data_IF_982724550140
#
_entry.id   IF_982724550140
#
_cell.length_a   1.000
_cell.length_b   1.000
_cell.length_c   1.000
_cell.angle_alpha   90.00
_cell.angle_beta   90.00
_cell.angle_gamma   90.00
#
_symmetry.space_group_name_H-M   'P 1'
#
loop_
_entity.id
_entity.type
_entity.pdbx_description
1 polymer ?
#
# COMPACT_ATOMS: atom_id res chain seq x y z
N UNK A 1 5.35 73.11 -2.20
CA UNK A 1 6.34 72.11 -2.36
C UNK A 1 6.17 71.06 -0.81
N UNK A 2 4.90 70.92 -0.15
CA UNK A 2 4.43 69.76 0.61
C UNK A 2 3.79 68.37 -0.20
N UNK A 3 3.44 68.74 -1.27
CA UNK A 3 2.61 67.78 -2.12
C UNK A 3 3.68 67.06 -2.96
N UNK A 4 4.70 67.19 -3.41
CA UNK A 4 5.77 66.55 -4.09
C UNK A 4 6.28 65.41 -3.39
N UNK A 5 6.24 65.94 -1.83
CA UNK A 5 7.01 64.78 -0.91
C UNK A 5 5.99 63.85 -0.56
N UNK A 6 4.73 63.84 -0.71
CA UNK A 6 3.97 62.85 -0.55
C UNK A 6 3.23 61.97 -1.46
N UNK A 7 3.56 62.30 -2.58
CA UNK A 7 3.63 61.87 -3.73
C UNK A 7 4.88 60.37 -3.78
N UNK A 8 5.71 61.17 -3.78
CA UNK A 8 6.87 59.92 -3.91
C UNK A 8 6.80 58.66 -3.07
N UNK A 9 6.64 59.16 -1.49
CA UNK A 9 6.34 58.21 -0.46
C UNK A 9 4.88 57.14 -0.60
N UNK A 10 4.00 57.69 -0.97
CA UNK A 10 3.00 56.86 -2.05
C UNK A 10 3.19 55.68 -3.18
N UNK A 11 4.30 56.42 -3.71
CA UNK A 11 4.81 55.55 -5.26
C UNK A 11 5.94 54.40 -4.78
N UNK A 12 6.55 54.59 -3.89
CA UNK A 12 7.57 53.56 -2.95
C UNK A 12 6.91 52.33 -2.23
N UNK A 13 5.64 52.38 -1.53
CA UNK A 13 5.16 52.07 -0.72
C UNK A 13 4.23 50.84 -1.93
N UNK A 14 3.82 51.14 -2.77
CA UNK A 14 3.13 50.49 -3.89
C UNK A 14 4.02 49.45 -4.60
N UNK A 15 5.21 50.04 -4.95
CA UNK A 15 6.36 49.30 -5.81
C UNK A 15 6.89 48.22 -4.37
N UNK A 16 6.77 48.42 -3.34
CA UNK A 16 7.26 47.03 -2.55
C UNK A 16 6.07 46.31 -2.10
N UNK A 17 5.04 46.23 -1.98
CA UNK A 17 4.07 45.81 -1.80
C UNK A 17 3.91 44.54 -3.27
N UNK A 18 3.66 45.10 -4.65
CA UNK A 18 3.80 44.48 -5.46
C UNK A 18 4.50 43.26 -5.40
N UNK A 19 5.65 43.92 -4.81
CA UNK A 19 6.98 42.36 -5.23
C UNK A 19 7.06 41.81 -3.85
N UNK A 20 6.36 42.19 -3.07
CA UNK A 20 6.25 41.00 -1.82
C UNK A 20 4.62 39.82 -2.06
N UNK A 21 3.89 40.69 -2.98
CA UNK A 21 2.62 39.78 -3.25
C UNK A 21 3.22 39.03 -4.72
N UNK A 22 4.06 39.01 -5.00
CA UNK A 22 5.08 38.01 -6.35
C UNK A 22 5.74 36.87 -5.34
N UNK A 23 6.57 37.53 -4.46
CA UNK A 23 7.59 36.25 -3.89
C UNK A 23 6.66 35.66 -2.85
N UNK A 24 5.45 35.71 -2.37
CA UNK A 24 4.56 34.83 -1.64
C UNK A 24 4.03 34.01 -2.66
N UNK A 25 3.16 34.51 -4.16
CA UNK A 25 2.67 33.57 -4.69
C UNK A 25 3.97 33.20 -5.00
N UNK A 26 4.87 32.88 -5.69
CA UNK A 26 6.00 32.23 -6.13
C UNK A 26 6.26 31.29 -4.94
N UNK A 27 5.93 31.27 -3.62
CA UNK A 27 6.65 30.58 -2.47
C UNK A 27 5.67 29.63 -2.06
N UNK A 28 4.16 30.14 -2.67
CA UNK A 28 2.88 29.10 -2.67
C UNK A 28 2.95 28.03 -3.76
N UNK A 29 3.50 28.38 -5.23
CA UNK A 29 3.79 27.58 -6.07
C UNK A 29 4.71 26.52 -5.69
N UNK A 30 5.84 27.08 -5.10
CA UNK A 30 6.69 25.90 -4.17
C UNK A 30 6.48 24.63 -3.65
N UNK A 31 5.01 25.10 -3.08
CA UNK A 31 4.21 24.20 -1.85
C UNK A 31 3.71 23.15 -2.64
N UNK A 32 4.02 22.85 -4.04
CA UNK A 32 3.14 22.01 -4.74
C UNK A 32 3.59 20.67 -3.83
N UNK A 33 2.76 19.95 -3.60
CA UNK A 33 2.72 18.63 -3.32
C UNK A 33 4.02 17.62 -3.68
N UNK A 34 4.90 17.29 -3.17
CA UNK A 34 5.82 16.48 -3.07
C UNK A 34 4.44 14.77 -3.23
N UNK A 35 4.25 15.17 -4.51
CA UNK A 35 3.91 13.18 -5.06
C UNK A 35 4.74 12.35 -4.74
N UNK A 36 4.81 11.91 -3.88
CA UNK A 36 5.32 10.75 -3.72
C UNK A 36 5.21 9.74 -3.87
N UNK A 37 5.28 9.02 -4.95
CA UNK A 37 4.93 8.00 -6.09
C UNK A 37 5.10 6.76 -4.36
N UNK A 38 3.84 5.85 -4.77
CA UNK A 38 3.75 4.91 -3.64
C UNK A 38 2.79 3.98 -4.87
N UNK A 39 3.43 2.72 -4.02
CA UNK A 39 3.35 1.50 -4.79
C UNK A 39 2.50 0.41 -3.73
N UNK A 40 1.59 0.31 -4.15
CA UNK A 40 0.29 -0.60 -2.70
C UNK A 40 0.07 -1.70 -3.19
N UNK A 41 0.26 -2.43 -2.76
CA UNK A 41 0.07 -4.00 -2.67
C UNK A 41 -1.18 -4.50 -1.87
N UNK A 42 -2.21 -5.41 -1.95
CA UNK A 42 -2.94 -5.62 -1.18
C UNK A 42 -2.82 -7.54 -1.05
N UNK A 43 -2.89 -8.22 -0.26
CA UNK A 43 -3.08 -9.99 -0.42
C UNK A 43 -4.45 -9.68 0.85
N UNK A 44 -5.27 -11.16 -0.02
CA UNK A 44 -6.52 -11.12 0.88
C UNK A 44 -7.34 -12.58 0.01
N UNK A 45 -7.58 -13.20 0.91
CA UNK A 45 -8.64 -14.07 0.56
C UNK A 45 -9.74 -13.39 0.14
N UNK A 46 -9.99 -14.83 -1.37
CA UNK A 46 -11.55 -14.38 -2.01
C UNK A 46 -11.72 -15.72 -2.62
N UNK A 47 -13.08 -16.05 -2.26
CA UNK A 47 -13.43 -17.30 -3.16
C UNK A 47 -12.33 -18.54 -2.87
N UNK A 48 -11.94 -18.63 -1.58
CA UNK A 48 -11.30 -19.98 -1.38
C UNK A 48 -9.58 -20.10 -1.39
N UNK A 49 -9.42 -19.06 -1.95
CA UNK A 49 -7.93 -18.60 -2.68
C UNK A 49 -7.74 -17.12 -2.13
N UNK A 50 -6.06 -17.13 -2.36
CA UNK A 50 -5.56 -16.17 -2.02
C UNK A 50 -5.11 -15.16 -3.03
N UNK A 51 -5.15 -13.82 -3.24
CA UNK A 51 -4.92 -13.11 -4.51
C UNK A 51 -4.54 -11.52 -3.53
N UNK A 52 -3.28 -11.57 -4.76
CA UNK A 52 -2.41 -10.46 -4.29
C UNK A 52 -2.62 -9.26 -5.52
N UNK A 53 -3.22 -7.90 -5.46
CA UNK A 53 -3.13 -6.72 -6.10
C UNK A 53 -2.70 -6.21 -6.16
N UNK A 54 -1.31 -5.14 -6.83
CA UNK A 54 -0.90 -3.90 -6.85
C UNK A 54 -1.21 -3.46 -7.22
N UNK A 55 -0.86 -1.96 -7.13
CA UNK A 55 -1.07 -0.61 -8.12
C UNK A 55 -0.60 0.47 -7.56
N UNK A 56 -0.02 1.55 -9.16
CA UNK A 56 0.87 2.62 -8.11
C UNK A 56 2.19 3.08 -8.87
N UNK A 57 2.74 3.83 -8.56
CA UNK A 57 4.22 4.15 -9.10
C UNK A 57 5.40 3.91 -8.19
N UNK A 58 6.87 3.89 -8.68
CA UNK A 58 7.59 4.12 -7.95
C UNK A 58 8.80 5.03 -8.81
N UNK A 59 9.49 5.68 -7.36
CA UNK A 59 10.80 6.36 -7.80
C UNK A 59 11.53 5.25 -7.19
N UNK A 60 12.55 5.29 -8.26
CA UNK A 60 13.83 4.43 -8.09
C UNK A 60 14.85 5.18 -8.15
N UNK A 61 14.71 6.49 -8.44
CA UNK A 61 16.16 7.04 -9.13
C UNK A 61 16.89 7.40 -7.66
N UNK A 62 16.43 7.18 -6.49
CA UNK A 62 17.33 7.23 -5.31
C UNK A 62 18.58 5.66 -4.91
N UNK A 63 17.82 4.87 -5.49
CA UNK A 63 18.43 3.81 -5.25
C UNK A 63 19.53 3.06 -6.45
N UNK A 64 20.20 2.33 -5.30
CA UNK A 64 21.32 1.39 -6.67
C UNK A 64 21.19 0.25 -7.22
N UNK A 65 20.93 0.66 -8.66
CA UNK A 65 20.66 -1.01 -9.67
C UNK A 65 21.18 -2.20 -9.01
N UNK A 66 21.19 -3.39 -8.50
CA UNK A 66 21.74 -4.67 -7.99
C UNK A 66 22.12 -5.68 -9.70
N UNK A 67 21.06 -5.26 -10.46
CA UNK A 67 20.92 -6.39 -11.81
C UNK A 67 20.17 -6.59 -12.20
N UNK A 68 19.87 -7.44 -13.57
CA UNK A 68 18.79 -8.36 -13.71
C UNK A 68 18.07 -9.27 -14.09
N UNK A 69 17.55 -10.27 -13.10
CA UNK A 69 17.30 -11.33 -13.21
C UNK A 69 15.88 -11.60 -13.86
N UNK A 70 15.45 -12.89 -14.22
CA UNK A 70 13.90 -13.46 -14.55
C UNK A 70 13.41 -14.09 -13.29
N UNK A 71 12.43 -13.94 -13.23
CA UNK A 71 11.61 -14.40 -12.00
C UNK A 71 10.06 -15.28 -11.79
N UNK A 72 9.47 -15.43 -11.63
CA UNK A 72 8.21 -16.10 -11.28
C UNK A 72 7.76 -15.44 -9.98
N UNK A 73 6.04 -15.32 -9.71
CA UNK A 73 5.55 -14.84 -8.76
C UNK A 73 5.74 -15.97 -7.34
N UNK A 74 5.50 -15.14 -6.03
CA UNK A 74 6.11 -15.95 -5.33
C UNK A 74 5.61 -15.75 -4.11
N UNK A 75 5.61 -16.05 -2.52
CA UNK A 75 5.59 -15.53 -1.49
C UNK A 75 6.84 -16.53 -0.96
N UNK A 76 7.43 -15.58 0.41
CA UNK A 76 7.88 -16.54 1.66
C UNK A 76 7.77 -15.39 2.52
N UNK A 77 7.21 -15.05 3.67
CA UNK A 77 6.94 -14.55 4.60
C UNK A 77 7.92 -14.50 5.33
N UNK A 78 8.39 -15.33 5.56
CA UNK A 78 9.37 -15.40 7.09
C UNK A 78 10.73 -14.87 6.59
N UNK A 79 10.98 -14.14 5.57
CA UNK A 79 12.22 -13.21 4.67
C UNK A 79 11.95 -12.01 3.97
N UNK A 80 10.57 -11.88 4.21
CA UNK A 80 9.93 -10.83 3.51
C UNK A 80 9.80 -10.80 2.05
N UNK A 81 9.45 -11.76 1.77
CA UNK A 81 9.87 -11.62 -0.31
C UNK A 81 8.03 -12.23 -0.71
N UNK A 82 8.03 -11.23 -1.58
CA UNK A 82 7.26 -10.89 -1.98
C UNK A 82 7.17 -10.80 -3.69
N UNK A 83 6.47 -11.65 -4.66
CA UNK A 83 6.50 -10.85 -6.39
C UNK A 83 5.01 -11.44 -6.77
N UNK A 84 4.94 -10.38 -7.66
CA UNK A 84 3.74 -10.71 -8.02
C UNK A 84 3.78 -9.52 -9.60
N UNK A 85 2.75 -10.80 -10.43
CA UNK A 85 2.87 -9.92 -11.92
C UNK A 85 3.41 -11.16 -12.63
N UNK A 86 3.90 -11.07 -14.16
CA UNK A 86 3.60 -12.51 -15.25
C UNK A 86 5.09 -13.21 -14.80
N UNK A 87 4.85 -14.25 -14.66
CA UNK A 87 5.73 -15.17 -14.82
C UNK A 87 6.65 -15.20 -15.55
N UNK A 88 7.94 -15.30 -15.22
CA UNK A 88 8.79 -15.60 -16.50
C UNK A 88 9.55 -13.95 -16.93
N UNK A 89 8.74 -13.04 -16.20
CA UNK A 89 9.54 -11.81 -16.51
C UNK A 89 10.43 -11.11 -15.97
N UNK A 90 11.51 -10.35 -17.26
CA UNK A 90 12.63 -10.01 -16.51
C UNK A 90 12.79 -8.82 -15.85
N UNK A 91 13.16 -8.76 -14.34
CA UNK A 91 13.09 -7.30 -13.79
C UNK A 91 14.26 -6.60 -13.51
N UNK A 92 14.53 -5.33 -13.36
CA UNK A 92 15.60 -4.44 -12.54
C UNK A 92 15.30 -4.97 -11.16
N UNK A 93 16.57 -4.99 -10.32
CA UNK A 93 16.58 -4.95 -8.79
C UNK A 93 17.21 -3.63 -8.59
N UNK A 94 16.90 -3.20 -7.44
CA UNK A 94 17.34 -2.00 -6.59
C UNK A 94 17.34 -1.74 -5.25
N UNK A 95 18.43 -1.24 -4.39
CA UNK A 95 18.32 -1.31 -2.98
C UNK A 95 19.24 -0.49 -2.63
N UNK A 96 19.78 -0.17 -1.34
CA UNK A 96 19.07 -0.86 -0.78
C UNK A 96 17.54 0.12 -0.15
N UNK A 97 16.73 -1.14 0.81
CA UNK A 97 15.52 -0.32 1.45
C UNK A 97 15.76 0.05 2.95
N UNK A 98 14.56 0.38 3.23
CA UNK A 98 14.14 0.37 4.93
C UNK A 98 12.98 -0.38 5.18
N UNK A 99 12.65 -1.26 5.77
CA UNK A 99 11.69 -1.68 6.15
C UNK A 99 11.44 -3.42 6.83
N UNK A 100 10.56 -3.69 7.30
CA UNK A 100 9.90 -5.08 8.11
C UNK A 100 11.27 -6.00 7.33
N UNK A 101 11.69 -6.86 8.37
CA UNK A 101 12.60 -8.38 7.67
C UNK A 101 11.55 -9.83 7.41
N UNK A 102 10.09 -9.80 7.89
CA UNK A 102 9.35 -10.57 7.77
C UNK A 102 8.09 -9.75 7.93
N UNK A 103 6.87 -10.30 7.00
CA UNK A 103 5.46 -10.29 7.41
C UNK A 103 4.88 -11.31 7.87
N UNK A 104 5.56 -12.70 8.61
CA UNK A 104 4.76 -14.08 9.00
C UNK A 104 5.54 -14.84 8.68
N UNK A 105 5.26 -15.75 9.61
CA UNK A 105 6.36 -17.24 9.73
C UNK A 105 6.21 -18.16 8.64
N UNK A 106 5.51 -17.38 7.49
CA UNK A 106 5.63 -18.95 6.27
C UNK A 106 6.83 -19.17 5.55
N UNK A 107 6.73 -20.09 4.69
CA UNK A 107 7.76 -20.77 4.06
C UNK A 107 7.64 -20.15 2.17
N UNK A 108 8.22 -20.56 1.21
CA UNK A 108 8.14 -20.71 0.29
C UNK A 108 7.33 -21.19 -0.40
N UNK A 109 6.09 -20.44 -1.21
CA UNK A 109 5.41 -20.90 -1.61
C UNK A 109 4.97 -20.46 -3.20
N UNK A 110 4.79 -20.55 -4.04
CA UNK A 110 5.00 -20.40 -5.41
C UNK A 110 3.61 -20.02 -5.98
N UNK A 111 2.97 -18.68 -6.64
CA UNK A 111 1.72 -18.18 -6.84
C UNK A 111 1.55 -19.72 -8.34
N UNK A 112 0.19 -19.75 -8.37
CA UNK A 112 -0.24 -20.59 -9.25
C UNK A 112 -0.17 -19.81 -10.50
N UNK A 113 -0.54 -18.44 -10.54
CA UNK A 113 -0.91 -17.84 -11.67
C UNK A 113 -0.28 -16.13 -11.13
N UNK A 114 -0.06 -15.17 -12.47
CA UNK A 114 0.12 -13.76 -11.77
C UNK A 114 -0.02 -13.00 -13.50
N UNK A 115 -0.29 -12.10 -13.10
CA UNK A 115 -0.54 -10.83 -14.55
C UNK A 115 0.17 -9.76 -14.43
N UNK A 116 0.15 -8.69 -15.75
CA UNK A 116 1.16 -7.37 -15.15
C UNK A 116 2.14 -7.05 -15.00
N UNK A 117 2.99 -6.52 -14.41
CA UNK A 117 4.10 -6.21 -14.56
C UNK A 117 4.29 -6.78 -13.36
N UNK A 118 5.88 -7.14 -13.51
CA UNK A 118 6.24 -7.84 -12.72
C UNK A 118 6.85 -7.04 -11.45
N UNK A 119 6.63 -6.98 -10.27
CA UNK A 119 6.73 -6.29 -8.81
C UNK A 119 6.72 -6.98 -8.03
N UNK A 120 8.09 -6.70 -6.77
CA UNK A 120 8.48 -7.69 -5.97
C UNK A 120 9.37 -7.22 -4.89
N UNK A 121 9.29 -7.55 -3.31
CA UNK A 121 10.58 -6.72 -2.81
C UNK A 121 11.22 -8.42 -2.06
N UNK A 122 12.63 -8.43 -1.49
CA UNK A 122 13.23 -9.62 -1.15
C UNK A 122 13.61 -8.46 0.36
N UNK A 123 12.39 -8.09 1.04
CA UNK A 123 13.16 -7.56 2.59
C UNK A 123 13.52 -6.28 2.68
N UNK A 124 14.64 -5.85 3.23
CA UNK A 124 15.53 -4.42 3.03
C UNK A 124 16.48 -4.62 1.76
N UNK A 125 16.60 -5.82 1.35
CA UNK A 125 18.05 -5.77 -0.02
C UNK A 125 17.52 -5.43 -1.10
N UNK A 126 16.14 -5.78 -1.71
CA UNK A 126 16.15 -5.54 -2.90
C UNK A 126 14.58 -5.24 -3.26
N UNK A 127 14.45 -4.13 -4.08
CA UNK A 127 13.05 -3.98 -4.78
C UNK A 127 12.99 -4.47 -6.37
N UNK A 128 11.97 -4.88 -6.79
CA UNK A 128 12.16 -5.75 -8.23
C UNK A 128 11.07 -5.05 -8.72
N UNK A 129 11.17 -4.30 -10.03
CA UNK A 129 10.32 -3.73 -11.19
C UNK A 129 10.52 -3.94 -12.50
N UNK A 130 9.56 -4.24 -13.06
CA UNK A 130 9.92 -3.99 -14.47
C UNK A 130 11.38 -4.13 -15.20
N UNK A 131 12.21 -4.78 -16.20
CA UNK A 131 13.69 -4.35 -16.67
C UNK A 131 13.61 -3.11 -17.41
N UNK A 132 12.47 -2.84 -18.19
CA UNK A 132 12.13 -1.10 -18.92
C UNK A 132 11.55 -0.37 -17.84
N UNK A 133 11.28 -0.72 -16.33
CA UNK A 133 10.50 0.74 -15.72
C UNK A 133 11.26 2.37 -15.86
N UNK A 134 10.38 2.49 -15.96
CA UNK A 134 10.95 4.15 -15.68
C UNK A 134 10.20 4.85 -14.48
N UNK A 135 10.87 5.24 -13.52
CA UNK A 135 10.79 6.03 -12.54
C UNK A 135 9.27 7.15 -12.93
N UNK A 136 8.35 6.85 -11.52
CA UNK A 136 7.06 7.45 -11.83
C UNK A 136 6.27 6.63 -13.34
N UNK A 137 6.35 5.71 -13.53
CA UNK A 137 5.18 4.90 -14.51
C UNK A 137 4.25 4.35 -13.50
N UNK A 138 3.29 3.85 -14.20
CA UNK A 138 2.25 3.33 -13.65
C UNK A 138 2.26 1.53 -13.69
N UNK A 139 2.45 1.26 -12.50
CA UNK A 139 2.29 -0.30 -12.09
C UNK A 139 0.96 -0.98 -12.12
N UNK A 140 0.79 -2.30 -12.78
CA UNK A 140 -0.24 -2.62 -12.33
C UNK A 140 -0.01 -4.19 -12.00
N UNK A 141 0.35 -5.22 -11.41
CA UNK A 141 0.28 -6.75 -10.93
C UNK A 141 -0.80 -7.58 -10.23
N UNK A 142 -0.43 -8.85 -10.18
CA UNK A 142 -1.45 -9.71 -9.70
C UNK A 142 -0.59 -10.68 -9.71
N UNK A 143 -0.64 -11.76 -8.20
CA UNK A 143 -0.97 -13.00 -8.50
C UNK A 143 -1.74 -13.76 -7.51
N UNK A 144 -1.98 -15.30 -7.33
CA UNK A 144 -2.88 -16.16 -7.21
C UNK A 144 -2.45 -17.44 -6.22
N UNK A 145 -3.05 -17.83 -5.23
CA UNK A 145 -2.12 -19.17 -4.81
C UNK A 145 -3.97 -19.30 -4.34
N UNK A 146 -4.39 -20.71 -5.62
CA UNK A 146 -5.42 -21.59 -5.12
C UNK A 146 -5.53 -22.74 -4.19
N UNK A 147 -6.59 -22.74 -3.41
CA UNK A 147 -6.55 -23.11 -2.45
C UNK A 147 -6.13 -22.94 -0.76
N UNK A 148 -5.56 -22.05 -0.83
CA UNK A 148 -4.72 -21.48 0.21
C UNK A 148 -5.73 -20.52 0.53
N UNK A 149 -5.10 -20.31 2.35
CA UNK A 149 -5.62 -19.40 3.26
C UNK A 149 -4.67 -18.22 3.71
N UNK A 150 -4.30 -17.01 4.14
CA UNK A 150 -3.48 -16.45 4.68
C UNK A 150 -2.94 -17.21 5.33
N UNK A 151 -3.51 -18.16 6.77
CA UNK A 151 -3.17 -18.65 7.41
C UNK A 151 -2.10 -19.50 7.29
N UNK A 152 -2.77 -20.45 5.80
CA UNK A 152 -1.96 -21.86 5.48
C UNK A 152 -0.72 -21.68 4.17
N UNK A 153 -0.67 -19.58 3.69
CA UNK A 153 0.82 -19.00 3.61
C UNK A 153 1.45 -18.89 4.47
N UNK A 154 0.93 -19.08 5.71
CA UNK A 154 1.79 -18.39 6.84
C UNK A 154 1.97 -16.80 6.77
N UNK A 155 1.29 -16.01 6.42
CA UNK A 155 0.92 -14.62 6.42
C UNK A 155 0.42 -14.01 7.78
N UNK A 156 0.85 -13.00 8.12
CA UNK A 156 0.30 -12.05 9.04
C UNK A 156 -0.34 -11.11 8.86
N UNK A 157 -2.07 -10.80 9.12
CA UNK A 157 -2.45 -9.71 8.73
C UNK A 157 -1.95 -8.31 8.95
N UNK A 158 -2.08 -7.06 8.53
CA UNK A 158 -1.02 -5.90 9.09
C UNK A 158 -0.53 -5.49 7.72
N UNK A 159 -0.19 -4.11 7.93
CA UNK A 159 0.49 -3.38 6.95
C UNK A 159 2.13 -3.44 6.98
N UNK A 160 2.42 -3.27 6.24
CA UNK A 160 4.32 -3.22 6.19
C UNK A 160 4.64 -2.64 5.10
N UNK A 161 5.52 -1.37 5.61
CA UNK A 161 6.36 -0.34 4.40
C UNK A 161 7.33 -0.37 4.58
N UNK A 162 7.93 -0.40 3.36
CA UNK A 162 9.84 -0.11 2.78
C UNK A 162 9.41 0.96 2.26
N UNK A 163 10.83 1.81 2.93
CA UNK A 163 10.73 3.07 2.56
C UNK A 163 12.31 3.29 2.02
N UNK A 164 12.80 4.54 1.25
CA UNK A 164 14.05 4.69 0.57
C UNK A 164 13.76 6.38 0.21
N UNK A 165 15.04 6.46 0.05
CA UNK A 165 15.29 8.11 -0.63
C UNK A 165 15.31 8.77 0.76
N UNK A 166 15.68 10.04 0.17
CA UNK A 166 15.29 11.03 1.19
C UNK A 166 14.80 12.16 0.28
N UNK A 167 13.98 13.63 0.82
CA UNK A 167 13.40 14.46 -0.09
C UNK A 167 12.36 14.46 -0.96
N UNK A 168 12.62 14.97 -2.23
CA UNK A 168 11.92 14.63 -3.24
C UNK A 168 12.49 13.22 -3.99
N UNK A 169 13.40 12.71 -3.75
CA UNK A 169 12.95 11.21 -4.18
C UNK A 169 12.84 9.94 -3.06
N UNK A 170 12.44 10.82 -1.62
CA UNK A 170 11.16 9.27 -0.91
C UNK A 170 10.67 8.92 -1.56
N UNK A 171 10.44 7.58 -1.38
CA UNK A 171 9.48 7.08 -1.95
C UNK A 171 9.12 5.94 -1.13
N UNK A 172 7.65 5.35 -1.30
CA UNK A 172 7.29 4.10 0.03
C UNK A 172 6.93 2.72 -1.15
N UNK A 173 7.11 1.88 -0.95
CA UNK A 173 6.35 0.18 -0.96
C UNK A 173 5.14 -0.03 0.02
N UNK A 174 4.13 -0.19 0.08
CA UNK A 174 3.61 -0.49 0.86
C UNK A 174 2.75 -2.20 1.09
N UNK A 175 2.65 -2.90 1.43
CA UNK A 175 2.18 -4.17 1.29
C UNK A 175 0.59 -4.36 2.57
N UNK A 176 -0.18 -4.31 2.02
CA UNK A 176 -1.52 -4.28 2.87
C UNK A 176 -2.08 -6.24 3.34
N UNK A 177 -1.63 -6.46 4.54
CA UNK A 177 -2.46 -8.20 4.48
C UNK A 177 -3.85 -8.56 4.82
N UNK A 178 -4.53 -9.00 4.89
CA UNK A 178 -5.60 -9.54 5.51
C UNK A 178 -6.97 -8.58 4.71
N UNK A 179 -6.48 -7.22 4.23
CA UNK A 179 -7.06 -6.73 3.48
C UNK A 179 -7.60 -6.72 1.64
N UNK A 180 -8.73 -6.69 1.55
CA UNK A 180 -8.88 -6.11 -0.25
C UNK A 180 -8.76 -4.70 -0.35
N UNK A 181 -8.66 -4.53 -2.04
CA UNK A 181 -8.64 -2.90 -1.96
C UNK A 181 -10.00 -2.25 -2.41
N UNK A 182 -9.94 -1.13 -2.07
CA UNK A 182 -11.15 -0.32 -1.80
C UNK A 182 -11.80 -0.89 -3.31
N UNK A 183 -13.27 -1.19 -3.17
CA UNK A 183 -14.35 -1.43 -4.65
C UNK A 183 -14.07 -3.31 -4.84
N UNK A 184 -13.20 -4.60 -4.21
CA UNK A 184 -13.38 -5.50 -4.47
C UNK A 184 -14.52 -5.84 -3.35
N UNK A 185 -15.36 -6.72 -3.72
CA UNK A 185 -16.25 -7.09 -2.78
C UNK A 185 -16.04 -9.10 -2.44
N UNK A 186 -15.40 -9.02 -1.36
CA UNK A 186 -15.01 -10.46 -1.31
C UNK A 186 -16.22 -11.13 -0.53
N UNK A 187 -16.37 -12.24 -1.54
CA UNK A 187 -17.41 -13.15 -0.67
C UNK A 187 -16.57 -13.79 0.42
N UNK A 188 -16.54 -12.85 1.89
CA UNK A 188 -16.62 -13.61 2.60
C UNK A 188 -17.33 -14.67 2.68
N UNK A 189 -16.98 -15.81 3.80
CA UNK A 189 -18.62 -17.08 3.88
C UNK A 189 -18.83 -16.13 5.02
N UNK A 190 -20.32 -16.08 4.86
CA UNK A 190 -21.39 -15.35 6.14
C UNK A 190 -20.60 -15.84 7.51
N UNK A 191 -20.29 -14.70 8.10
CA UNK A 191 -19.83 -14.70 9.20
C UNK A 191 -21.23 -13.99 9.85
N UNK A 192 -22.29 -15.18 10.70
CA UNK A 192 -23.54 -15.25 10.98
C UNK A 192 -24.01 -13.32 11.20
N UNK A 193 -24.73 -12.97 11.02
CA UNK A 193 -25.09 -11.48 11.08
C UNK A 193 -24.82 -11.04 12.08
N UNK A 194 -24.48 -9.77 12.46
CA UNK A 194 -23.87 -9.58 13.87
C UNK A 194 -25.37 -9.14 14.32
N UNK A 195 -26.63 -9.32 13.92
CA UNK A 195 -27.68 -9.39 14.38
C UNK A 195 -28.56 -11.03 14.75
N UNK A 196 -27.99 -11.79 13.58
CA UNK A 196 -28.24 -13.10 13.67
C UNK A 196 -27.56 -13.96 15.08
N UNK A 197 -26.34 -13.43 15.38
CA UNK A 197 -25.74 -14.36 16.79
C UNK A 197 -26.64 -13.32 17.90
N UNK A 198 -26.82 -11.91 17.96
CA UNK A 198 -27.96 -10.69 18.53
C UNK A 198 -29.14 -11.40 19.15
N UNK A 199 -30.16 -12.08 18.22
CA UNK A 199 -31.13 -12.79 17.90
C UNK A 199 -30.57 -14.42 19.29
N UNK A 200 -29.79 -15.10 18.39
CA UNK A 200 -29.51 -16.17 19.11
C UNK A 200 -29.31 -16.20 20.44
N UNK A 201 -28.22 -15.05 21.03
CA UNK A 201 -28.19 -14.93 22.30
C UNK A 201 -29.24 -14.54 22.85
N UNK A 202 -30.32 -13.61 22.74
CA UNK A 202 -31.37 -13.21 23.22
C UNK A 202 -32.61 -14.56 23.25
N UNK A 203 -32.63 -15.29 22.22
CA UNK A 203 -33.33 -16.73 22.15
C UNK A 203 -32.95 -18.06 23.55
N UNK A 204 -31.68 -17.65 23.59
CA UNK A 204 -31.07 -18.78 24.57
C UNK A 204 -31.17 -17.97 25.94
N UNK A 205 -31.20 -16.81 26.55
CA UNK A 205 -31.12 -15.78 27.59
C UNK A 205 -33.04 -16.13 27.76
N UNK A 206 -34.21 -15.82 26.88
CA UNK A 206 -35.18 -16.15 27.11
C UNK A 206 -35.67 -17.29 27.51
N UNK A 207 -35.31 -18.37 26.35
CA UNK A 207 -35.36 -19.63 26.90
C UNK A 207 -35.12 -20.10 28.29
N UNK A 208 -33.90 -19.82 28.60
CA UNK A 208 -33.32 -19.99 30.17
C UNK A 208 -34.68 -19.53 31.47
N UNK A 209 -34.82 -18.00 30.73
CA UNK A 209 -35.63 -17.59 31.98
C UNK A 209 -37.09 -18.16 31.73
N UNK A 210 -37.34 -18.39 30.96
CA UNK A 210 -38.72 -19.30 30.91
C UNK A 210 -38.85 -20.23 31.52
N UNK A 211 -37.50 -21.63 31.41
CA UNK A 211 -37.16 -22.60 31.98
C UNK A 211 -37.19 -22.51 33.57
N UNK A 212 -36.68 -20.99 34.33
CA UNK A 212 -36.46 -21.00 35.57
C UNK A 212 -37.61 -20.73 35.99
N UNK A 213 -38.79 -19.98 35.32
CA UNK A 213 -40.10 -19.37 35.59
C UNK A 213 -41.00 -20.23 36.32
N UNK A 214 -40.58 -21.92 35.50
CA UNK A 214 -41.65 -22.96 35.21
C UNK A 214 -41.13 -23.87 36.63
N UNK A 215 -39.81 -23.27 37.16
CA UNK A 215 -39.18 -24.34 38.28
C UNK A 215 -39.37 -23.94 39.88
N UNK A 216 -40.39 -22.74 39.96
CA UNK A 216 -40.49 -22.45 41.57
C UNK A 216 -42.50 -22.86 41.51
N UNK A 217 -42.05 -23.68 42.47
CA UNK A 217 -43.38 -24.29 43.28
C UNK A 217 -44.08 -22.86 43.80
#
# INVERSE_FOLDING_TARGET
MREIHDSVLQTCAKGMEMKIFKALAAALLLACCNAHAVYTIYIYESGGNVVASGAGTLDTTSLGALGALSVTPLVIPVSAILRVGTPGASIQAFGPLNGPASFGPGGLTNADGGSGDMVGLFGALALFVPQAYVAGDPLSSSASWSAATLATLGLTPGDYTWTWGSGPSSDSYTLRVGVAPPGVIVASIPTLSEWAAVVMSALLAIGGICALRRRRP
#
